data_IF_382365571687
#
_entry.id   IF_382365571687
#
_cell.length_a   1.000
_cell.length_b   1.000
_cell.length_c   1.000
_cell.angle_alpha   90.00
_cell.angle_beta   90.00
_cell.angle_gamma   90.00
#
_symmetry.space_group_name_H-M   'P 1'
#
loop_
_entity.id
_entity.type
_entity.pdbx_description
1 polymer ?
#
# COMPACT_ATOMS: atom_id res chain seq x y z
N UNK A 1 6.13 20.30 -4.26
CA UNK A 1 6.68 18.83 -4.50
C UNK A 1 6.16 18.12 -4.20
N UNK A 2 5.71 17.00 -5.54
CA UNK A 2 4.90 15.91 -5.18
C UNK A 2 6.19 14.25 -5.22
N UNK A 3 5.55 13.50 -4.54
CA UNK A 3 6.15 12.45 -4.22
C UNK A 3 5.72 11.27 -4.33
N UNK A 4 5.78 10.39 -5.27
CA UNK A 4 5.18 8.79 -5.43
C UNK A 4 6.06 7.97 -4.49
N UNK A 5 5.06 7.12 -3.60
CA UNK A 5 5.68 6.59 -2.77
C UNK A 5 5.00 4.92 -3.32
N UNK A 6 5.59 4.07 -3.04
CA UNK A 6 5.02 2.52 -3.32
C UNK A 6 5.25 1.52 -2.45
N UNK A 7 4.26 1.52 -1.88
CA UNK A 7 4.21 0.29 -0.51
C UNK A 7 4.01 -1.16 -1.48
N UNK A 8 5.43 -2.07 -1.38
CA UNK A 8 5.06 -3.38 -2.71
C UNK A 8 5.44 -4.76 -1.69
N UNK A 9 4.29 -5.27 -1.55
CA UNK A 9 4.06 -6.49 -0.82
C UNK A 9 4.41 -7.75 -1.28
N UNK A 10 4.62 -8.63 -0.52
CA UNK A 10 5.08 -9.99 -1.07
C UNK A 10 4.49 -11.14 0.54
N UNK A 11 4.73 -12.10 0.24
CA UNK A 11 4.21 -13.20 1.19
C UNK A 11 5.45 -14.44 1.33
N UNK A 12 6.07 -14.31 2.64
CA UNK A 12 7.13 -15.21 2.76
C UNK A 12 6.79 -15.85 3.97
N UNK A 13 6.93 -17.65 4.51
CA UNK A 13 6.39 -18.36 5.00
C UNK A 13 5.40 -18.34 6.03
N UNK A 14 4.81 -17.95 4.95
CA UNK A 14 2.98 -17.30 5.93
C UNK A 14 2.92 -15.97 6.61
N UNK A 15 4.08 -15.22 5.75
CA UNK A 15 3.64 -13.96 6.60
C UNK A 15 3.95 -12.82 5.81
N UNK A 16 2.81 -11.59 5.79
CA UNK A 16 3.07 -10.77 4.86
C UNK A 16 4.23 -9.44 5.25
N UNK A 17 5.19 -9.03 3.65
CA UNK A 17 6.58 -8.49 3.89
C UNK A 17 6.11 -7.41 3.30
N UNK A 18 6.99 -6.47 3.05
CA UNK A 18 6.85 -5.23 2.87
C UNK A 18 8.08 -4.69 2.80
N UNK A 19 8.32 -3.73 0.92
CA UNK A 19 9.14 -2.96 0.87
C UNK A 19 9.14 -1.28 0.65
N UNK A 20 9.14 -0.28 0.50
CA UNK A 20 8.72 0.79 -0.10
C UNK A 20 9.95 1.11 -0.84
N UNK A 21 9.47 1.82 -2.25
CA UNK A 21 9.99 2.77 -3.06
C UNK A 21 9.42 3.94 -3.19
N UNK A 22 10.20 5.27 -3.43
CA UNK A 22 9.77 6.44 -3.73
C UNK A 22 10.48 7.24 -4.49
N UNK A 23 10.15 7.58 -5.37
CA UNK A 23 10.71 9.26 -6.23
C UNK A 23 9.71 10.39 -6.33
N UNK A 24 10.23 11.38 -6.34
CA UNK A 24 10.34 12.44 -7.16
C UNK A 24 8.81 12.53 -8.77
N UNK A 25 8.07 13.15 -8.21
CA UNK A 25 7.25 12.61 -9.74
C UNK A 25 7.42 14.09 -10.41
N UNK A 26 8.20 14.01 -11.72
CA UNK A 26 8.61 14.53 -12.90
C UNK A 26 7.53 15.15 -13.25
N UNK A 27 7.32 16.65 -13.92
CA UNK A 27 6.58 17.20 -14.89
C UNK A 27 6.08 16.16 -15.92
N UNK A 28 4.76 16.54 -16.02
CA UNK A 28 4.26 15.79 -17.16
C UNK A 28 3.81 14.64 -16.85
N UNK A 29 4.83 13.98 -16.10
CA UNK A 29 4.36 12.13 -15.30
C UNK A 29 2.97 12.06 -14.75
N UNK A 30 2.05 11.01 -15.26
CA UNK A 30 0.95 10.45 -14.34
C UNK A 30 1.66 9.62 -12.88
N UNK A 31 1.17 10.00 -12.17
CA UNK A 31 1.98 9.51 -10.89
C UNK A 31 1.37 8.01 -10.70
N UNK A 32 0.14 7.16 -11.39
CA UNK A 32 0.27 5.75 -11.69
C UNK A 32 1.29 5.42 -11.94
N UNK A 33 1.94 6.17 -13.73
CA UNK A 33 3.14 5.33 -14.56
C UNK A 33 4.55 5.38 -13.61
N UNK A 34 4.69 6.55 -13.03
CA UNK A 34 5.34 6.14 -11.34
C UNK A 34 5.75 5.37 -11.34
N UNK A 35 4.02 5.07 -10.46
CA UNK A 35 4.05 4.00 -9.41
C UNK A 35 4.30 2.63 -10.28
N UNK A 36 3.71 2.66 -10.50
CA UNK A 36 3.95 1.53 -11.96
C UNK A 36 5.73 0.84 -12.08
N UNK A 37 6.12 1.79 -12.64
CA UNK A 37 8.13 1.74 -12.37
C UNK A 37 8.38 1.75 -11.13
N UNK A 38 8.23 1.78 -10.33
CA UNK A 38 8.67 2.12 -9.12
C UNK A 38 8.46 0.43 -8.65
N UNK A 39 7.55 0.04 -8.59
CA UNK A 39 6.95 -1.46 -8.24
C UNK A 39 7.84 -1.97 -8.69
N UNK A 40 8.21 -1.89 -10.35
CA UNK A 40 8.64 -3.42 -11.34
C UNK A 40 7.77 -4.09 -11.61
N UNK A 41 6.28 -3.76 -10.96
CA UNK A 41 5.36 -5.15 -11.57
C UNK A 41 5.32 -4.97 -13.14
N UNK A 42 4.34 -5.58 -13.60
CA UNK A 42 3.91 -6.03 -14.88
C UNK A 42 2.42 -6.59 -14.83
N UNK A 43 1.46 -4.95 -15.59
CA UNK A 43 0.13 -5.79 -14.78
C UNK A 43 -0.46 -7.15 -15.58
N UNK A 44 0.45 -7.09 -16.46
CA UNK A 44 -0.21 -8.40 -17.36
C UNK A 44 -0.18 -9.69 -16.61
N UNK A 45 0.75 -9.56 -15.29
CA UNK A 45 1.08 -11.05 -14.55
C UNK A 45 0.21 -10.91 -13.87
N UNK A 46 -0.76 -12.44 -13.98
CA UNK A 46 -1.85 -12.75 -12.77
C UNK A 46 -1.72 -12.39 -11.60
N UNK A 47 -2.71 -11.43 -10.85
CA UNK A 47 -3.04 -11.12 -9.39
C UNK A 47 -2.15 -9.77 -9.43
N UNK A 48 -1.53 -9.25 -10.68
CA UNK A 48 -1.02 -8.08 -9.92
C UNK A 48 -2.05 -6.49 -10.09
N UNK A 49 -1.69 -6.18 -8.99
CA UNK A 49 -2.34 -5.20 -8.01
C UNK A 49 -1.87 -3.78 -8.15
N UNK A 50 -1.97 -2.84 -8.51
CA UNK A 50 -1.25 -1.21 -8.08
C UNK A 50 -2.58 -0.08 -7.93
N UNK A 51 -2.76 0.16 -6.68
CA UNK A 51 -3.82 0.92 -6.32
C UNK A 51 -3.52 1.84 -5.03
N UNK A 52 -4.37 3.22 -5.64
CA UNK A 52 -3.56 4.40 -4.39
C UNK A 52 -4.06 3.99 -3.84
N UNK A 53 -3.70 4.23 -2.19
CA UNK A 53 -3.72 3.61 -1.26
C UNK A 53 -4.00 5.19 0.00
N UNK A 54 -3.12 5.77 0.01
CA UNK A 54 -3.53 7.27 0.64
C UNK A 54 -2.64 8.29 0.36
N UNK A 55 -2.63 9.72 0.56
CA UNK A 55 -1.50 10.65 0.53
C UNK A 55 -1.44 11.63 1.84
N UNK A 56 -0.52 12.42 2.16
CA UNK A 56 -0.05 13.02 3.21
C UNK A 56 0.73 13.97 2.53
N UNK A 57 0.78 15.38 3.61
CA UNK A 57 1.58 16.41 3.27
C UNK A 57 2.95 15.99 4.65
N UNK A 58 4.15 15.53 4.21
CA UNK A 58 5.38 16.13 4.72
C UNK A 58 6.52 16.76 3.84
N UNK A 59 6.85 17.41 4.92
CA UNK A 59 7.89 18.18 4.38
C UNK A 59 7.65 19.36 3.78
N UNK A 60 6.50 20.09 3.27
CA UNK A 60 6.04 20.81 2.23
C UNK A 60 5.87 20.06 0.90
N UNK A 61 6.31 18.67 1.10
CA UNK A 61 6.06 17.74 -0.03
C UNK A 61 4.49 17.38 0.24
N UNK A 62 3.73 17.10 -1.08
CA UNK A 62 2.45 15.72 -0.81
C UNK A 62 2.98 14.63 -1.35
N UNK A 63 2.84 13.66 -0.49
CA UNK A 63 3.22 12.61 -0.64
C UNK A 63 2.04 10.88 -1.01
N UNK A 64 2.06 11.25 -2.08
CA UNK A 64 1.08 9.98 -2.70
C UNK A 64 1.55 8.48 -2.97
N UNK A 65 0.90 7.69 -1.41
CA UNK A 65 1.08 6.00 -1.58
C UNK A 65 0.09 5.17 -1.99
N UNK A 66 1.17 4.27 -3.04
CA UNK A 66 0.29 3.19 -4.07
C UNK A 66 0.64 1.90 -2.99
N UNK A 67 -0.49 0.97 -3.35
CA UNK A 67 -0.17 -0.60 -2.53
C UNK A 67 0.02 -1.73 -4.28
N UNK A 68 1.23 -1.88 -4.07
CA UNK A 68 1.31 -2.55 -5.61
C UNK A 68 1.55 -4.13 -5.13
N UNK A 69 1.06 -5.28 -5.16
CA UNK A 69 1.53 -6.58 -5.12
C UNK A 69 1.54 -7.59 -6.42
N UNK A 70 1.98 -8.78 -6.84
CA UNK A 70 3.14 -9.09 -5.95
C UNK A 70 4.28 -8.58 -6.11
N UNK A 71 4.90 -8.49 -5.01
CA UNK A 71 6.06 -7.79 -5.35
C UNK A 71 7.37 -8.61 -6.57
N UNK A 72 7.64 -8.28 -7.24
CA UNK A 72 8.36 -9.05 -8.41
C UNK A 72 10.09 -10.05 -8.19
N UNK A 73 10.35 -8.57 -7.18
CA UNK A 73 11.70 -8.82 -6.94
C UNK A 73 12.11 -8.23 -5.25
N UNK A 74 11.48 -9.20 -4.43
CA UNK A 74 11.57 -9.22 -2.65
C UNK A 74 13.11 -9.10 -2.57
N UNK A 75 13.44 -7.97 -1.97
CA UNK A 75 14.90 -8.15 -1.28
C UNK A 75 14.80 -6.96 -0.05
N UNK A 76 15.59 -6.76 0.66
CA UNK A 76 15.05 -5.76 2.17
C UNK A 76 14.01 -5.96 2.21
N UNK A 77 13.36 -6.83 2.47
CA UNK A 77 12.01 -6.11 2.93
C UNK A 77 12.34 -6.81 4.18
N UNK A 78 10.82 -5.96 5.44
CA UNK A 78 10.75 -6.19 6.51
C UNK A 78 8.92 -7.08 6.61
N UNK A 79 8.79 -7.67 8.31
CA UNK A 79 7.32 -8.29 8.14
C UNK A 79 6.59 -6.91 8.36
N UNK A 80 5.63 -6.89 8.22
CA UNK A 80 4.27 -6.19 8.09
C UNK A 80 3.71 -6.44 9.33
N UNK A 81 3.36 -5.13 10.01
CA UNK A 81 2.90 -5.23 11.59
C UNK A 81 1.31 -4.91 11.36
N UNK A 82 0.58 -5.74 11.33
CA UNK A 82 -0.65 -5.23 11.38
C UNK A 82 -1.38 -4.35 12.29
N UNK A 83 -0.43 -4.27 13.90
CA UNK A 83 -1.19 -3.29 14.64
C UNK A 83 -0.59 -2.14 14.88
N UNK A 84 0.72 -1.59 13.46
CA UNK A 84 0.60 -0.36 13.69
C UNK A 84 -0.12 0.17 12.97
N UNK A 85 -1.29 0.83 13.34
CA UNK A 85 -2.08 1.85 12.71
C UNK A 85 -1.83 3.47 13.42
N UNK A 86 -1.48 4.12 12.81
CA UNK A 86 -1.70 5.59 12.64
C UNK A 86 -3.20 6.09 13.35
N UNK A 87 -3.75 5.96 14.46
CA UNK A 87 -5.07 6.18 15.04
C UNK A 87 -4.38 7.80 15.42
N UNK A 88 -4.99 9.07 14.51
CA UNK A 88 -5.36 9.92 14.99
C UNK A 88 -5.87 10.29 16.56
N UNK A 89 -5.37 10.78 17.52
CA UNK A 89 -5.55 11.29 18.75
C UNK A 89 -6.68 11.57 18.87
N UNK A 90 -7.69 12.72 17.58
CA UNK A 90 -8.64 13.06 17.51
C UNK A 90 -9.49 12.58 16.39
N UNK A 91 -10.56 12.42 16.13
CA UNK A 91 -11.08 12.45 14.72
C UNK A 91 -11.24 12.90 14.28
N UNK A 92 -11.15 14.15 14.58
CA UNK A 92 -10.31 15.30 13.35
C UNK A 92 -8.91 15.58 13.27
N UNK A 93 -8.19 15.32 13.88
CA UNK A 93 -7.02 15.56 13.81
C UNK A 93 -6.52 15.16 12.39
N UNK A 94 -5.16 16.44 12.06
CA UNK A 94 -4.76 16.23 10.89
C UNK A 94 -3.28 14.60 10.81
N UNK A 95 -3.08 14.52 9.86
CA UNK A 95 -1.94 13.67 10.08
C UNK A 95 -0.73 13.78 10.50
N UNK A 96 -0.57 13.20 11.35
CA UNK A 96 0.93 13.34 12.42
C UNK A 96 1.53 14.12 11.07
N UNK A 97 2.89 14.74 11.61
CA UNK A 97 4.25 15.32 11.16
C UNK A 97 4.91 14.33 10.50
N UNK A 98 5.07 13.53 11.18
CA UNK A 98 5.91 12.16 10.48
C UNK A 98 4.99 10.54 11.15
N UNK A 99 4.90 10.03 9.90
CA UNK A 99 4.18 9.00 9.45
C UNK A 99 5.28 8.01 9.71
N UNK A 100 5.14 7.19 10.57
CA UNK A 100 6.09 5.43 10.19
C UNK A 100 5.37 4.54 9.18
N UNK A 101 6.50 4.82 8.67
CA UNK A 101 6.36 3.99 7.40
C UNK A 101 5.90 2.26 7.67
N UNK A 102 6.31 1.59 8.73
CA UNK A 102 5.18 0.60 8.84
C UNK A 102 3.62 0.82 9.27
N UNK A 103 3.51 1.83 9.74
CA UNK A 103 2.05 2.13 9.65
C UNK A 103 1.64 2.53 8.32
N UNK A 104 2.33 3.16 7.52
CA UNK A 104 2.08 3.62 6.03
C UNK A 104 1.58 2.10 5.67
N UNK A 105 2.32 0.98 5.95
CA UNK A 105 2.53 -0.15 5.09
C UNK A 105 1.38 -0.92 5.35
N UNK A 106 1.03 -0.89 7.03
CA UNK A 106 -0.35 -1.41 7.36
C UNK A 106 -1.84 -0.50 6.62
N UNK A 107 -1.74 0.11 7.11
CA UNK A 107 -3.09 0.98 6.61
C UNK A 107 -2.95 0.61 4.59
N UNK A 108 -1.79 0.76 4.19
CA UNK A 108 -2.58 0.40 2.65
C UNK A 108 -2.61 -1.20 2.65
N UNK A 109 -2.06 -2.24 3.46
CA UNK A 109 -2.51 -3.84 3.11
C UNK A 109 -3.66 -3.36 3.82
N UNK A 110 -4.51 -2.88 4.70
CA UNK A 110 -5.89 -2.87 5.40
C UNK A 110 -6.59 -2.06 4.27
N UNK A 111 -6.30 -1.39 3.39
CA UNK A 111 -7.28 -0.54 2.36
C UNK A 111 -7.36 -2.12 1.06
N UNK A 112 -6.34 -2.08 0.90
CA UNK A 112 -6.30 -3.40 -0.26
C UNK A 112 -7.27 -4.73 0.29
N UNK A 113 -7.50 -4.72 1.77
CA UNK A 113 -8.44 -6.29 2.30
C UNK A 113 -9.72 -5.47 2.11
N UNK A 114 -10.02 -4.45 2.46
CA UNK A 114 -11.22 -4.33 2.02
C UNK A 114 -11.57 -3.72 0.73
N UNK A 115 -10.95 -3.71 -0.07
CA UNK A 115 -10.77 -3.82 -1.68
C UNK A 115 -11.29 -4.81 -2.36
N UNK A 116 -10.67 -5.90 -1.91
CA UNK A 116 -10.87 -7.67 -1.97
C UNK A 116 -12.18 -7.91 -1.51
N UNK A 117 -13.01 -7.14 -0.69
CA UNK A 117 -14.61 -7.28 -0.47
C UNK A 117 -15.64 -6.24 -1.24
N UNK A 118 -14.91 -5.64 -1.57
CA UNK A 118 -15.69 -4.08 -2.14
C UNK A 118 -15.67 -3.98 -3.47
N UNK A 119 -14.06 -4.29 -4.01
CA UNK A 119 -14.48 -4.03 -5.45
C UNK A 119 -13.79 -5.15 -6.30
N UNK A 120 -15.07 -5.49 -7.75
CA UNK A 120 -15.05 -6.35 -8.35
C UNK A 120 -14.01 -7.19 -8.72
N UNK A 121 -12.87 -6.18 -9.04
CA UNK A 121 -11.87 -6.02 -10.13
C UNK A 121 -10.53 -6.62 -9.21
N UNK A 122 -10.51 -5.99 -8.22
CA UNK A 122 -9.52 -6.48 -6.86
C UNK A 122 -9.98 -8.10 -6.47
N UNK A 123 -11.26 -8.27 -6.24
CA UNK A 123 -11.52 -9.56 -5.72
C UNK A 123 -11.31 -10.80 -6.99
N UNK A 124 -11.03 -10.10 -8.20
CA UNK A 124 -10.93 -11.10 -9.21
C UNK A 124 -9.53 -11.48 -9.38
N UNK A 125 -8.68 -10.65 -9.48
CA UNK A 125 -7.15 -10.40 -9.05
C UNK A 125 -6.81 -11.37 -7.65
N UNK A 126 -7.96 -11.06 -6.83
CA UNK A 126 -7.33 -11.50 -5.35
C UNK A 126 -6.97 -13.59 -5.73
N UNK A 127 -8.40 -13.89 -6.08
CA UNK A 127 -8.51 -14.95 -7.05
C UNK A 127 -7.42 -16.02 -7.30
N UNK A 128 -6.64 -15.61 -8.00
CA UNK A 128 -5.38 -15.65 -8.27
C UNK A 128 -4.39 -16.24 -7.83
N UNK A 129 -4.27 -15.33 -6.70
CA UNK A 129 -3.18 -14.93 -5.36
C UNK A 129 -3.29 -15.59 -4.59
N UNK A 130 -3.87 -16.79 -3.71
CA UNK A 130 -5.02 -16.97 -2.79
C UNK A 130 -3.70 -16.75 -1.59
N UNK A 131 -1.54 -17.59 -2.15
CA UNK A 131 -1.07 -17.19 -0.87
C UNK A 131 -0.74 -15.75 -0.46
N UNK A 132 -1.11 -14.98 -1.03
CA UNK A 132 -1.01 -13.27 -0.93
C UNK A 132 -2.20 -13.34 -0.17
N UNK A 133 -3.45 -13.23 -0.83
CA UNK A 133 -4.28 -12.60 -0.67
C UNK A 133 -5.07 -12.47 0.86
N UNK A 134 -4.89 -14.23 0.81
CA UNK A 134 -5.02 -14.60 2.14
C UNK A 134 -5.10 -13.98 3.20
N UNK A 135 -3.54 -13.92 3.33
CA UNK A 135 -2.94 -13.22 4.79
C UNK A 135 -3.83 -11.78 4.37
N UNK A 136 -3.87 -11.31 3.90
CA UNK A 136 -4.40 -10.23 3.23
C UNK A 136 -5.54 -9.53 3.53
N UNK A 137 -6.38 -10.69 3.89
CA UNK A 137 -7.92 -10.58 3.92
C UNK A 137 -8.71 -11.19 5.30
N UNK A 138 -7.13 -11.61 6.30
CA UNK A 138 -7.32 -11.95 7.38
C UNK A 138 -6.74 -10.39 8.30
N UNK A 139 -6.09 -9.89 7.33
CA UNK A 139 -6.72 -8.00 8.91
C UNK A 139 -8.09 -7.64 8.52
N UNK A 140 -8.15 -6.64 9.67
CA UNK A 140 -9.06 -6.03 10.10
C UNK A 140 -9.18 -5.49 8.74
N UNK A 141 -10.36 -5.03 8.25
CA UNK A 141 -10.61 -3.70 7.19
C UNK A 141 -10.76 -2.94 7.96
N UNK A 142 -10.44 -1.63 7.14
CA UNK A 142 -10.42 -0.47 7.73
C UNK A 142 -9.99 0.47 6.68
N UNK A 143 -10.57 1.81 6.62
CA UNK A 143 -10.31 3.22 6.15
C UNK A 143 -9.17 4.04 6.16
N UNK A 144 -8.62 4.84 6.22
CA UNK A 144 -8.18 6.16 6.91
C UNK A 144 -8.45 6.64 7.67
N UNK A 145 -8.13 6.86 8.75
CA UNK A 145 -9.10 8.24 9.68
C UNK A 145 -10.15 7.12 10.68
N UNK A 146 -10.40 6.01 9.98
CA UNK A 146 -11.51 4.86 10.76
C UNK A 146 -11.23 4.49 11.81
N UNK A 147 -12.03 5.34 13.06
CA UNK A 147 -11.41 4.93 14.44
C UNK A 147 -12.42 3.69 14.70
N UNK A 148 -11.19 2.74 15.80
CA UNK A 148 -11.49 1.07 16.24
C UNK A 148 -11.29 1.86 17.91
#
# INVERSE_FOLDING_TARGET
MTIVEVVVLSASSGMLRYRTVSDALPAGVHPDDLALHLSGLTLCTPGATLHSTSWRFASESVVLTYAALPDPSPSATVPLSPDRMVTGHAALAPSPPSVDTDAVAAHAARHLALLAVTDPVIAAAASTRPDLWDLLTKLPTGVAGALR
#
